data_IF_318071415586
#
_entry.id   IF_318071415586
#
_cell.length_a   1.000
_cell.length_b   1.000
_cell.length_c   1.000
_cell.angle_alpha   90.00
_cell.angle_beta   90.00
_cell.angle_gamma   90.00
#
_symmetry.space_group_name_H-M   'P 1'
#
loop_
_entity.id
_entity.type
_entity.pdbx_description
1 polymer ?
#
# COMPACT_ATOMS: atom_id res chain seq x y z
N UNK A 1 -12.06 25.65 -8.41
CA UNK A 1 -11.45 24.56 -8.41
C UNK A 1 -10.74 24.15 -7.42
N UNK A 2 -10.79 23.34 -6.72
CA UNK A 2 -9.85 22.28 -5.78
C UNK A 2 -8.66 21.39 -7.23
N UNK A 3 -7.71 21.71 -6.92
CA UNK A 3 -6.35 21.48 -7.78
C UNK A 3 -6.02 20.12 -6.76
N UNK A 4 -5.82 18.98 -7.24
CA UNK A 4 -5.60 18.01 -6.90
C UNK A 4 -3.76 18.07 -6.43
N UNK A 5 -3.78 17.87 -5.70
CA UNK A 5 -1.99 17.85 -4.92
C UNK A 5 -1.71 17.14 -5.82
N UNK A 6 -0.30 17.29 -6.67
CA UNK A 6 0.21 16.87 -7.73
C UNK A 6 1.30 16.27 -6.86
N UNK A 7 0.92 15.06 -5.78
CA UNK A 7 1.33 14.14 -5.32
C UNK A 7 2.83 13.63 -6.47
N UNK A 8 4.00 14.21 -6.00
CA UNK A 8 5.22 13.43 -6.77
C UNK A 8 5.73 12.16 -6.23
N UNK A 9 4.07 10.93 -7.10
CA UNK A 9 4.52 9.92 -6.88
C UNK A 9 5.37 9.62 -8.11
N UNK A 10 6.94 10.71 -8.36
CA UNK A 10 7.79 10.31 -9.04
C UNK A 10 8.43 9.15 -9.05
N UNK A 11 7.88 8.28 -9.67
CA UNK A 11 8.41 6.65 -10.13
C UNK A 11 9.19 6.03 -9.38
N UNK A 12 8.50 6.24 -7.52
CA UNK A 12 8.97 5.18 -6.87
C UNK A 12 9.49 3.58 -7.08
N UNK A 13 10.48 3.18 -7.22
CA UNK A 13 10.95 1.80 -7.84
C UNK A 13 10.97 0.82 -6.12
N UNK A 14 9.94 0.18 -6.04
CA UNK A 14 9.73 -0.92 -5.13
C UNK A 14 10.31 -2.32 -5.50
N UNK A 15 11.34 -2.58 -4.45
CA UNK A 15 11.89 -3.75 -4.48
C UNK A 15 10.52 -4.98 -4.81
N UNK A 16 11.12 -5.99 -5.60
CA UNK A 16 9.93 -6.89 -6.05
C UNK A 16 9.68 -7.67 -4.54
N UNK A 17 10.16 -7.92 -3.87
CA UNK A 17 10.53 -8.94 -2.66
C UNK A 17 9.61 -8.23 -1.77
N UNK A 18 9.38 -6.93 -1.73
CA UNK A 18 8.77 -6.24 -1.43
C UNK A 18 6.97 -5.99 -1.64
N UNK A 19 6.77 -5.89 -3.04
CA UNK A 19 5.04 -6.28 -3.43
C UNK A 19 4.84 -7.56 -3.28
N UNK A 20 5.94 -8.59 -3.62
CA UNK A 20 5.59 -10.18 -3.41
C UNK A 20 5.22 -10.25 -2.27
N UNK A 21 5.96 -9.54 -0.66
CA UNK A 21 5.57 -9.77 0.82
C UNK A 21 3.76 -8.90 0.73
N UNK A 22 2.99 -8.26 -0.14
CA UNK A 22 2.32 -7.55 0.02
C UNK A 22 1.26 -8.42 -0.28
N UNK A 23 1.67 -9.03 -1.61
CA UNK A 23 0.89 -9.70 -1.98
C UNK A 23 1.10 -11.15 -1.75
N UNK A 24 1.45 -11.11 -0.23
CA UNK A 24 1.08 -12.73 0.62
C UNK A 24 0.12 -12.25 1.39
N UNK A 25 -0.36 -11.28 1.34
CA UNK A 25 -1.70 -11.01 2.29
C UNK A 25 -2.59 -9.83 1.21
N UNK A 26 -3.69 -10.70 0.25
CA UNK A 26 -4.48 -9.64 -0.12
C UNK A 26 -5.42 -9.80 0.54
N UNK A 27 -6.22 -8.53 -0.09
CA UNK A 27 -7.75 -8.43 1.00
C UNK A 27 -8.75 -8.50 -0.32
N UNK A 28 -9.63 -9.48 -0.40
CA UNK A 28 -10.44 -9.32 -1.67
C UNK A 28 -11.97 -8.74 -1.14
N UNK A 29 -12.13 -8.14 -0.10
CA UNK A 29 -13.91 -7.75 0.45
C UNK A 29 -14.49 -8.52 0.74
N UNK A 30 -14.16 -10.03 1.08
CA UNK A 30 -14.75 -11.53 1.55
C UNK A 30 -15.61 -11.00 2.97
N UNK A 31 -16.91 -11.27 3.28
CA UNK A 31 -17.31 -11.47 4.55
C UNK A 31 -16.79 -11.64 5.61
N UNK A 32 -15.50 -12.50 4.96
CA UNK A 32 -15.28 -13.78 6.56
C UNK A 32 -13.56 -12.69 7.11
N UNK A 33 -13.24 -11.54 6.10
CA UNK A 33 -11.85 -11.18 5.88
C UNK A 33 -12.04 -9.77 6.74
N UNK A 34 -10.80 -9.93 7.86
CA UNK A 34 -10.75 -8.43 8.68
C UNK A 34 -10.50 -7.38 8.22
N UNK A 35 -10.51 -6.38 7.60
CA UNK A 35 -9.94 -5.51 7.17
C UNK A 35 -9.12 -4.81 8.29
N UNK A 36 -9.30 -4.86 9.09
CA UNK A 36 -8.54 -3.91 10.64
C UNK A 36 -7.49 -4.30 10.55
N UNK A 37 -7.61 -5.85 10.67
CA UNK A 37 -6.21 -7.12 10.34
C UNK A 37 -5.27 -6.78 9.36
N UNK A 38 -5.71 -6.62 8.10
CA UNK A 38 -4.90 -6.20 6.93
C UNK A 38 -4.35 -5.02 6.90
N UNK A 39 -4.87 -4.07 7.25
CA UNK A 39 -4.33 -2.83 7.51
C UNK A 39 -3.55 -3.10 8.51
N UNK A 40 -3.60 -3.34 9.91
CA UNK A 40 -2.68 -3.49 10.44
C UNK A 40 -0.87 -4.41 9.93
N UNK A 41 -1.27 -5.33 9.18
CA UNK A 41 -0.29 -5.94 8.53
C UNK A 41 0.25 -5.06 7.61
N UNK A 42 -0.47 -4.30 6.31
CA UNK A 42 -0.20 -3.24 5.52
C UNK A 42 0.81 -2.80 6.26
N UNK A 43 0.13 -2.00 7.06
CA UNK A 43 1.08 -0.64 8.04
C UNK A 43 2.55 -1.45 8.36
N UNK A 44 2.54 -2.37 8.98
CA UNK A 44 3.60 -2.78 9.66
C UNK A 44 5.04 -3.53 8.41
N UNK A 45 4.21 -3.79 7.26
CA UNK A 45 5.13 -4.33 6.23
C UNK A 45 5.51 -2.57 5.68
N UNK A 46 4.89 -1.92 5.23
CA UNK A 46 5.33 -0.40 4.90
C UNK A 46 6.20 -0.05 5.67
N UNK A 47 6.03 -0.11 6.98
CA UNK A 47 7.23 0.18 8.01
C UNK A 47 8.34 0.07 7.64
N UNK A 48 8.70 -1.21 7.22
CA UNK A 48 10.13 -1.85 7.05
C UNK A 48 10.89 -1.25 5.82
N UNK A 49 10.26 -0.30 5.43
CA UNK A 49 10.91 0.82 4.02
C UNK A 49 10.94 2.35 4.76
N UNK A 50 11.77 3.35 4.22
CA UNK A 50 12.34 4.13 3.84
C UNK A 50 12.71 4.74 3.37
N UNK A 51 12.31 5.65 1.96
CA UNK A 51 12.34 5.86 0.91
C UNK A 51 13.13 7.88 1.46
N UNK A 52 14.27 8.33 1.42
CA UNK A 52 14.39 9.57 1.82
C UNK A 52 14.23 10.58 0.98
N UNK A 53 13.05 11.56 1.15
CA UNK A 53 12.61 12.12 0.57
C UNK A 53 11.21 12.38 0.36
N UNK A 54 10.35 10.99 0.34
CA UNK A 54 9.29 10.56 0.45
C UNK A 54 8.48 10.50 1.57
N UNK A 55 7.33 10.83 1.73
CA UNK A 55 6.71 11.17 3.27
C UNK A 55 6.26 9.14 3.31
N UNK A 56 6.25 8.65 4.40
CA UNK A 56 5.69 7.68 4.88
C UNK A 56 4.21 6.96 4.19
N UNK A 57 3.48 8.02 4.72
CA UNK A 57 1.98 7.89 4.01
C UNK A 57 1.87 8.09 2.52
N UNK A 58 3.05 8.69 1.61
CA UNK A 58 3.08 8.62 0.58
C UNK A 58 3.32 7.31 -0.43
N UNK A 59 4.17 6.64 0.36
CA UNK A 59 4.58 5.13 0.37
C UNK A 59 3.57 4.09 0.50
N UNK A 60 2.88 4.53 1.50
CA UNK A 60 1.83 3.47 1.67
C UNK A 60 0.72 3.79 1.29
N UNK A 61 0.10 4.77 0.71
CA UNK A 61 -1.07 4.97 -1.01
C UNK A 61 -0.70 4.63 -1.55
N UNK A 62 1.12 4.42 -2.25
CA UNK A 62 1.08 3.99 -3.45
C UNK A 62 1.41 2.62 -3.44
N UNK A 63 1.28 2.08 -2.37
CA UNK A 63 1.78 0.48 -2.09
C UNK A 63 0.23 -0.17 -1.67
N UNK A 64 -0.89 0.70 -1.23
CA UNK A 64 -2.36 -0.08 -0.76
C UNK A 64 -2.74 -0.88 -1.79
N UNK A 65 -2.50 -0.16 -3.28
CA UNK A 65 -3.40 -1.06 -4.89
C UNK A 65 -3.07 -2.43 -4.66
N UNK A 66 -1.46 -2.64 -4.48
CA UNK A 66 -0.84 -4.04 -4.49
C UNK A 66 -1.39 -4.93 -3.25
N UNK A 67 -2.20 -4.54 -2.29
CA UNK A 67 -2.69 -5.09 -1.26
C UNK A 67 -4.29 -5.63 -1.21
N UNK A 68 -4.22 -5.40 -2.66
CA UNK A 68 -6.20 -5.44 -2.92
C UNK A 68 -6.05 -6.42 -3.96
N UNK A 69 -6.86 -6.97 -3.53
CA UNK A 69 -7.49 -8.68 -4.84
C UNK A 69 -9.66 -8.15 -5.17
N UNK A 70 -9.82 -9.30 -6.05
CA UNK A 70 -11.48 -9.26 -6.18
C UNK A 70 -11.80 -8.22 -6.23
N UNK A 71 -13.01 -7.74 -5.40
CA UNK A 71 -14.15 -6.64 -5.57
C UNK A 71 -13.59 -5.43 -4.56
N UNK A 72 -12.71 -5.64 -3.68
CA UNK A 72 -12.01 -4.82 -3.10
C UNK A 72 -10.69 -3.63 -3.64
N UNK A 73 -10.84 -4.18 -5.07
CA UNK A 73 -9.65 -3.60 -6.24
C UNK A 73 -10.23 -2.68 -6.91
#
# INVERSE_FOLDING_TARGET
>A
SIARPEVQANNINYPHSLIHLIQGNLFQGLPNEDPYAHLAMFIEICNTIKITGVPDEAIRISLFSFSLAGEAK
#
